data_IF_870137151472
#
_entry.id   IF_870137151472
#
_cell.length_a   1.000
_cell.length_b   1.000
_cell.length_c   1.000
_cell.angle_alpha   90.00
_cell.angle_beta   90.00
_cell.angle_gamma   90.00
#
_symmetry.space_group_name_H-M   'P 1'
#
loop_
_entity.id
_entity.type
_entity.pdbx_description
1 polymer ?
#
# COMPACT_ATOMS: atom_id res chain seq x y z
N UNK A 1 -4.46 25.48 -3.61
CA UNK A 1 -5.32 25.55 -4.78
C UNK A 1 -5.95 24.05 -5.18
N UNK A 2 -7.06 23.92 -4.78
CA UNK A 2 -7.77 22.45 -4.53
C UNK A 2 -8.44 22.71 -6.54
N UNK A 3 -7.85 21.37 -6.86
CA UNK A 3 -7.76 21.09 -8.36
C UNK A 3 -9.24 21.29 -9.15
N UNK A 4 -9.42 22.88 -8.85
CA UNK A 4 -10.66 23.03 -9.54
C UNK A 4 -10.97 23.88 -10.71
N UNK A 5 -9.60 23.92 -11.49
CA UNK A 5 -8.95 24.52 -12.56
C UNK A 5 -8.59 23.18 -13.44
N UNK A 6 -9.58 22.97 -15.04
CA UNK A 6 -8.83 21.59 -15.58
C UNK A 6 -7.34 22.36 -16.08
N UNK A 7 -6.67 21.16 -16.45
CA UNK A 7 -5.52 21.40 -16.75
C UNK A 7 -5.51 21.46 -17.83
N UNK A 8 -4.18 22.40 -18.47
CA UNK A 8 -4.18 22.88 -20.14
C UNK A 8 -3.76 21.65 -20.70
N UNK A 9 -3.15 20.26 -20.16
CA UNK A 9 -3.06 19.14 -21.35
C UNK A 9 -3.31 18.11 -20.12
N UNK A 10 -4.01 17.45 -20.74
CA UNK A 10 -4.61 15.59 -20.31
C UNK A 10 -3.66 14.75 -21.32
N UNK A 11 -2.62 13.58 -20.66
CA UNK A 11 -2.06 12.83 -21.14
C UNK A 11 -3.26 11.69 -21.65
N UNK A 12 -3.07 11.24 -22.58
CA UNK A 12 -3.99 9.99 -23.47
C UNK A 12 -3.38 8.93 -22.01
N UNK A 13 -4.32 8.22 -21.83
CA UNK A 13 -4.22 6.98 -21.03
C UNK A 13 -3.87 5.96 -21.35
N UNK A 14 -3.77 6.04 -23.15
CA UNK A 14 -2.92 5.04 -24.18
C UNK A 14 -1.78 4.47 -24.11
N UNK A 15 -1.03 6.13 -23.86
CA UNK A 15 0.27 6.67 -24.18
C UNK A 15 1.26 6.49 -23.07
N UNK A 16 2.31 5.79 -23.27
CA UNK A 16 3.74 5.88 -22.58
C UNK A 16 4.63 6.97 -22.91
N UNK A 17 5.04 8.23 -21.90
CA UNK A 17 5.47 9.38 -22.11
C UNK A 17 6.56 9.03 -21.61
N UNK A 18 7.63 8.01 -21.65
CA UNK A 18 9.04 7.20 -21.78
C UNK A 18 9.82 7.29 -22.97
N UNK A 19 10.42 6.98 -22.69
CA UNK A 19 12.05 6.36 -24.11
C UNK A 19 11.31 4.98 -24.94
N UNK A 20 11.36 4.13 -25.40
CA UNK A 20 10.90 2.76 -25.56
C UNK A 20 12.03 1.82 -24.92
N UNK A 21 11.52 0.94 -24.23
CA UNK A 21 12.66 -0.15 -23.58
C UNK A 21 13.78 -0.10 -23.94
N UNK A 22 13.94 -0.55 -25.63
CA UNK A 22 14.61 -1.16 -26.44
C UNK A 22 15.47 -0.19 -26.45
N UNK A 23 15.58 1.22 -26.28
CA UNK A 23 16.86 2.42 -26.46
C UNK A 23 17.27 2.75 -24.79
N UNK A 24 16.87 2.14 -24.01
CA UNK A 24 17.42 2.15 -23.02
C UNK A 24 19.03 1.18 -22.62
N UNK A 25 19.50 1.17 -22.47
CA UNK A 25 20.77 0.65 -22.46
C UNK A 25 20.91 0.27 -21.53
N UNK A 26 21.52 -1.39 -21.25
CA UNK A 26 21.23 -2.21 -20.10
C UNK A 26 23.14 -1.92 -18.60
N UNK A 27 22.33 -1.81 -18.12
CA UNK A 27 24.08 -1.49 -17.01
C UNK A 27 24.82 -3.12 -16.60
N UNK A 28 26.34 -3.16 -16.82
CA UNK A 28 26.53 -4.27 -16.28
C UNK A 28 25.95 -4.81 -14.44
N UNK A 29 25.90 -5.87 -14.67
CA UNK A 29 25.88 -5.90 -12.86
C UNK A 29 27.33 -5.80 -11.74
N UNK A 30 27.34 -4.86 -11.15
CA UNK A 30 28.29 -4.99 -10.33
C UNK A 30 28.90 -6.44 -9.76
N UNK A 31 29.66 -6.70 -9.76
CA UNK A 31 29.87 -8.41 -8.97
C UNK A 31 31.57 -7.98 -8.29
N UNK A 32 31.23 -8.66 -7.21
CA UNK A 32 32.11 -9.08 -5.57
C UNK A 32 31.53 -8.20 -4.88
N UNK A 33 29.87 -7.50 -4.88
CA UNK A 33 29.35 -6.98 -3.31
C UNK A 33 28.99 -8.28 -2.48
N UNK A 34 29.98 -7.63 -1.30
CA UNK A 34 29.20 -8.38 -0.06
C UNK A 34 28.60 -7.44 1.04
N UNK A 35 27.53 -8.04 0.73
CA UNK A 35 26.43 -7.01 1.99
C UNK A 35 27.32 -7.70 3.74
N UNK A 36 26.85 -6.13 4.42
CA UNK A 36 27.14 -6.38 5.57
C UNK A 36 26.29 -6.28 7.01
N UNK A 37 26.40 -6.01 7.71
CA UNK A 37 25.16 -5.60 8.69
C UNK A 37 25.23 -4.55 8.85
N UNK A 38 25.89 -3.29 7.76
CA UNK A 38 25.56 -1.96 8.22
C UNK A 38 24.47 -2.10 7.25
N UNK A 39 25.26 -2.23 6.01
CA UNK A 39 23.91 -2.46 4.87
C UNK A 39 22.45 -3.29 5.33
N UNK A 40 22.65 -4.49 6.29
CA UNK A 40 21.20 -5.05 6.72
C UNK A 40 20.51 -3.76 7.58
N UNK A 41 21.40 -2.92 8.46
CA UNK A 41 20.80 -2.25 9.52
C UNK A 41 20.06 -0.91 8.56
N UNK A 42 20.59 -0.56 7.10
CA UNK A 42 20.09 0.42 6.86
C UNK A 42 19.13 0.12 6.09
N UNK A 43 18.85 -1.25 5.50
CA UNK A 43 17.68 -1.84 4.28
C UNK A 43 16.66 -2.14 5.55
N UNK A 44 16.97 -2.17 6.63
CA UNK A 44 15.87 -2.47 7.94
C UNK A 44 15.60 -1.06 7.85
N UNK A 45 16.16 0.12 8.47
CA UNK A 45 15.48 1.11 8.47
C UNK A 45 15.47 1.95 7.41
N UNK A 46 15.24 1.80 6.15
CA UNK A 46 15.23 2.23 5.16
C UNK A 46 13.35 1.61 4.79
N UNK A 47 13.03 0.07 5.08
CA UNK A 47 11.88 -0.32 4.68
C UNK A 47 10.92 -0.45 5.77
N UNK A 48 10.48 0.90 6.05
CA UNK A 48 9.53 1.46 7.08
C UNK A 48 7.93 1.16 6.76
N UNK A 49 7.47 0.56 5.69
CA UNK A 49 6.10 -0.34 5.79
C UNK A 49 5.54 1.01 4.92
N UNK A 50 4.09 0.90 5.17
CA UNK A 50 2.83 1.88 4.95
C UNK A 50 3.32 3.21 5.68
N UNK A 51 3.17 3.88 4.81
CA UNK A 51 2.98 4.94 4.96
C UNK A 51 1.17 5.90 5.46
N UNK A 52 0.81 6.16 6.59
CA UNK A 52 -0.27 6.13 6.83
C UNK A 52 -1.42 6.91 6.45
N UNK A 53 -1.39 8.27 6.02
CA UNK A 53 -2.38 8.94 5.18
C UNK A 53 -2.40 8.28 3.57
N UNK A 54 -1.20 8.21 3.01
CA UNK A 54 -1.63 7.74 1.31
C UNK A 54 -2.59 6.01 1.69
N UNK A 55 -1.75 5.33 2.61
CA UNK A 55 -2.50 4.27 2.76
C UNK A 55 -3.88 4.03 3.07
N UNK A 56 -4.13 4.82 4.26
CA UNK A 56 -5.75 5.03 4.29
C UNK A 56 -6.42 6.09 3.14
N UNK A 57 -5.71 6.71 2.38
CA UNK A 57 -6.45 7.46 1.43
C UNK A 57 -6.74 6.33 0.38
N UNK A 58 -5.52 5.33 0.08
CA UNK A 58 -5.45 3.82 -0.78
C UNK A 58 -6.90 2.90 -0.09
N UNK A 59 -7.40 2.58 0.73
CA UNK A 59 -8.49 2.25 1.79
C UNK A 59 -10.09 2.70 1.67
N UNK A 60 -9.87 4.00 1.13
CA UNK A 60 -11.05 4.87 1.13
C UNK A 60 -11.35 5.05 -0.35
N UNK A 61 -10.23 5.24 -1.37
CA UNK A 61 -10.67 5.17 -2.92
C UNK A 61 -10.85 4.00 -3.87
N UNK A 62 -10.40 3.12 -2.79
CA UNK A 62 -10.84 1.71 -3.38
C UNK A 62 -11.77 1.30 -2.80
N UNK A 63 -12.45 1.64 -2.13
CA UNK A 63 -14.00 1.36 -1.63
C UNK A 63 -13.60 0.23 -0.47
N UNK A 64 -12.55 -0.21 -0.10
CA UNK A 64 -12.14 -1.04 0.70
C UNK A 64 -12.51 -1.03 2.27
N UNK A 65 -12.53 0.19 2.60
CA UNK A 65 -12.84 0.47 3.76
C UNK A 65 -13.79 0.86 3.92
N UNK A 66 -14.92 1.14 3.15
CA UNK A 66 -16.47 0.96 2.79
C UNK A 66 -16.88 -0.45 3.13
N UNK A 67 -16.15 -1.28 2.53
CA UNK A 67 -16.81 -3.01 2.38
C UNK A 67 -16.29 -4.12 3.84
N UNK A 68 -15.31 -2.99 4.36
CA UNK A 68 -14.74 -3.96 5.68
C UNK A 68 -15.17 -3.05 7.34
N UNK A 69 -15.50 -1.95 6.92
CA UNK A 69 -15.75 -1.40 8.49
C UNK A 69 -17.00 -1.04 8.12
N UNK A 70 -17.66 -2.45 8.78
CA UNK A 70 -19.29 -2.90 9.27
C UNK A 70 -20.00 -2.63 10.36
N UNK A 71 -21.01 -2.49 10.34
CA UNK A 71 -21.70 -2.42 12.19
C UNK A 71 -22.86 -3.66 11.54
N UNK A 72 -23.14 -4.06 12.77
CA UNK A 72 -24.25 -5.21 13.15
C UNK A 72 -25.94 -4.16 12.73
N UNK A 73 -26.90 -5.15 12.85
CA UNK A 73 -27.89 -4.40 12.51
C UNK A 73 -28.27 -3.68 13.57
N UNK A 74 -29.04 -2.27 13.77
CA UNK A 74 -29.02 -1.17 14.56
C UNK A 74 -28.00 -0.62 15.18
N UNK A 75 -26.70 -1.04 14.28
CA UNK A 75 -25.68 -0.59 14.81
C UNK A 75 -24.88 -1.45 16.25
N UNK A 76 -25.64 -2.83 15.85
CA UNK A 76 -24.36 -3.76 17.23
C UNK A 76 -23.47 -4.07 16.74
N UNK A 77 -22.28 -4.32 18.02
CA UNK A 77 -20.96 -4.34 17.90
C UNK A 77 -20.90 -5.60 17.08
N UNK A 78 -19.84 -5.17 16.25
CA UNK A 78 -19.19 -6.28 15.22
C UNK A 78 -18.53 -7.36 16.23
N UNK A 79 -18.43 -8.80 15.60
CA UNK A 79 -17.68 -10.02 16.71
C UNK A 79 -16.26 -9.68 16.62
N UNK A 80 -15.51 -8.56 15.99
CA UNK A 80 -14.41 -8.83 16.40
C UNK A 80 -13.95 -7.32 17.53
N UNK A 81 -15.21 -6.70 17.85
CA UNK A 81 -15.51 -5.46 18.89
C UNK A 81 -16.09 -6.12 20.43
N UNK A 82 -15.89 -7.15 20.32
CA UNK A 82 -17.16 -7.84 21.35
C UNK A 82 -15.70 -8.56 22.83
N UNK A 83 -15.86 -8.01 23.17
CA UNK A 83 -14.57 -8.33 24.66
C UNK A 83 -15.18 -10.04 25.11
N UNK A 84 -16.05 -10.33 24.94
CA UNK A 84 -16.38 -11.81 25.47
C UNK A 84 -16.45 -12.86 24.33
N UNK A 85 -16.31 -12.20 23.16
CA UNK A 85 -15.83 -13.34 21.77
C UNK A 85 -14.71 -14.54 22.39
N UNK A 86 -14.73 -15.68 21.76
CA UNK A 86 -13.41 -16.46 21.86
C UNK A 86 -12.55 -15.98 20.75
N UNK A 87 -10.90 -15.81 21.21
CA UNK A 87 -9.77 -15.61 20.25
C UNK A 87 -9.75 -16.08 18.89
N UNK A 88 -10.46 -17.40 19.26
CA UNK A 88 -10.22 -18.52 17.89
C UNK A 88 -10.97 -17.89 16.81
N UNK A 89 -12.06 -17.04 17.10
CA UNK A 89 -13.37 -16.80 15.88
C UNK A 89 -12.40 -15.18 15.25
N UNK A 90 -11.63 -14.60 15.31
CA UNK A 90 -11.69 -13.92 14.73
C UNK A 90 -10.53 -14.22 13.46
N UNK A 91 -11.63 -14.37 12.24
CA UNK A 91 -10.79 -14.76 11.10
C UNK A 91 -11.26 -13.51 10.07
N UNK A 92 -11.17 -12.09 9.80
CA UNK A 92 -10.88 -11.49 9.09
C UNK A 92 -9.37 -10.82 9.18
N UNK A 93 -8.30 -11.89 9.11
CA UNK A 93 -7.13 -11.38 9.03
C UNK A 93 -6.99 -9.90 7.79
N UNK A 94 -6.96 -8.65 8.81
CA UNK A 94 -5.93 -7.68 7.67
C UNK A 94 -5.03 -8.08 6.64
N UNK A 95 -5.26 -8.00 5.73
CA UNK A 95 -4.45 -8.91 4.65
C UNK A 95 -3.10 -8.09 4.43
N UNK A 96 -2.98 -6.63 5.39
CA UNK A 96 -1.76 -5.49 5.45
C UNK A 96 -1.00 -5.57 5.80
N UNK A 97 -1.10 -6.70 6.96
CA UNK A 97 0.04 -6.22 8.46
C UNK A 97 0.82 -7.74 8.94
N UNK A 98 0.80 -9.25 7.47
CA UNK A 98 1.57 -9.91 7.52
C UNK A 98 2.44 -10.70 6.42
N UNK A 99 3.20 -9.23 5.64
CA UNK A 99 3.84 -10.26 4.83
C UNK A 99 5.10 -8.83 4.84
N UNK A 100 5.68 -8.73 5.77
CA UNK A 100 6.64 -8.03 6.56
C UNK A 100 7.47 -9.28 7.83
#
# INVERSE_FOLDING_TARGET
MRGLVEPPFVPDPKTVYAKDIGEVGAFSTVKGVVLDEQDRAFYEDFSSGNIPIPWQEEMVETGVFGELNVWGAKGTVPRDLDPNAPANSVSSKSGTCLLL
#
